data_IF_287132816703
#
_entry.id   IF_287132816703
#
_cell.length_a   1.000
_cell.length_b   1.000
_cell.length_c   1.000
_cell.angle_alpha   90.00
_cell.angle_beta   90.00
_cell.angle_gamma   90.00
#
_symmetry.space_group_name_H-M   'P 1'
#
loop_
_entity.id
_entity.type
_entity.pdbx_description
1 polymer ?
#
# COMPACT_ATOMS: atom_id res chain seq x y z
N UNK A 1 -34.16 -14.83 -21.14
CA UNK A 1 -32.25 -15.02 -20.76
C UNK A 1 -32.17 -13.97 -19.56
N UNK A 2 -32.07 -14.57 -18.52
CA UNK A 2 -31.12 -13.48 -17.34
C UNK A 2 -29.67 -13.93 -17.75
N UNK A 3 -28.85 -13.19 -17.51
CA UNK A 3 -27.42 -12.40 -17.92
C UNK A 3 -26.47 -13.63 -17.25
N UNK A 4 -25.74 -14.82 -17.62
CA UNK A 4 -24.46 -15.32 -17.01
C UNK A 4 -23.92 -14.53 -15.87
N UNK A 5 -23.85 -13.26 -15.42
CA UNK A 5 -23.10 -12.63 -15.10
C UNK A 5 -22.94 -12.66 -13.21
N UNK A 6 -24.19 -13.67 -13.12
CA UNK A 6 -24.24 -13.83 -11.55
C UNK A 6 -24.22 -15.40 -11.29
N UNK A 7 -23.81 -16.58 -11.92
CA UNK A 7 -23.40 -17.42 -11.28
C UNK A 7 -21.80 -17.48 -11.44
N UNK A 8 -20.93 -16.67 -12.11
CA UNK A 8 -19.65 -16.91 -11.74
C UNK A 8 -19.40 -16.61 -10.25
N UNK A 9 -19.85 -16.05 -9.35
CA UNK A 9 -19.44 -14.82 -8.07
C UNK A 9 -19.66 -16.29 -7.32
N UNK A 10 -20.32 -16.95 -7.29
CA UNK A 10 -20.65 -18.78 -6.43
C UNK A 10 -19.60 -19.26 -6.53
N UNK A 11 -18.65 -19.14 -7.55
CA UNK A 11 -17.88 -20.64 -8.23
C UNK A 11 -16.71 -20.21 -7.90
N UNK A 12 -16.48 -18.64 -7.46
CA UNK A 12 -14.89 -18.15 -7.35
C UNK A 12 -15.03 -17.24 -5.64
N UNK A 13 -15.59 -17.59 -5.10
CA UNK A 13 -15.47 -16.52 -3.58
C UNK A 13 -16.60 -17.35 -3.21
N UNK A 14 -16.00 -16.89 -1.69
CA UNK A 14 -17.15 -16.61 -0.67
C UNK A 14 -17.95 -15.14 0.03
N UNK A 15 -19.64 -15.40 -0.11
CA UNK A 15 -20.27 -14.45 -0.22
C UNK A 15 -20.92 -14.40 0.95
N UNK A 16 -20.13 -13.59 2.22
CA UNK A 16 -21.27 -13.11 3.02
C UNK A 16 -21.71 -11.63 3.05
N UNK A 17 -23.10 -12.15 3.68
CA UNK A 17 -24.05 -10.62 3.71
C UNK A 17 -24.16 -10.18 4.72
N UNK A 18 -24.01 -8.97 5.30
CA UNK A 18 -24.53 -8.53 7.18
C UNK A 18 -25.52 -7.75 7.25
N UNK A 19 -26.49 -8.62 8.00
CA UNK A 19 -27.44 -7.60 8.32
C UNK A 19 -27.43 -6.61 9.10
N UNK A 20 -27.52 -5.89 8.63
CA UNK A 20 -27.54 -4.18 9.16
C UNK A 20 -28.85 -4.06 10.46
N UNK A 21 -28.27 -3.31 11.91
CA UNK A 21 -29.39 -2.61 12.67
C UNK A 21 -28.63 -1.46 13.20
N UNK A 22 -30.15 -1.12 13.98
CA UNK A 22 -29.65 0.36 14.72
C UNK A 22 -28.99 -0.58 15.91
N UNK A 23 -27.71 0.76 15.88
CA UNK A 23 -26.31 0.46 17.60
C UNK A 23 -27.06 -0.60 18.61
N UNK A 24 -26.90 -1.31 18.91
CA UNK A 24 -27.15 -2.37 19.67
C UNK A 24 -26.40 -4.02 20.14
N UNK A 25 -26.74 -4.61 20.80
CA UNK A 25 -25.92 -6.46 20.58
C UNK A 25 -26.95 -6.66 19.42
N UNK A 26 -26.71 -8.13 18.67
CA UNK A 26 -27.45 -8.94 17.95
C UNK A 26 -28.77 -9.54 19.07
N UNK A 27 -29.62 -9.39 17.93
CA UNK A 27 -31.24 -9.26 17.93
C UNK A 27 -31.71 -10.03 17.59
N UNK A 28 -32.44 -10.77 17.50
CA UNK A 28 -33.61 -11.85 17.07
C UNK A 28 -34.51 -11.18 16.19
N UNK A 29 -35.08 -10.73 15.35
CA UNK A 29 -36.57 -10.43 14.72
C UNK A 29 -37.45 -11.77 14.29
N UNK A 30 -38.44 -10.73 14.83
CA UNK A 30 -39.76 -11.74 14.64
C UNK A 30 -40.01 -12.38 13.36
N UNK A 31 -39.01 -12.15 12.42
CA UNK A 31 -38.37 -12.66 11.08
C UNK A 31 -37.73 -13.80 10.93
N UNK A 32 -37.16 -13.73 12.42
CA UNK A 32 -36.36 -15.16 12.49
C UNK A 32 -34.85 -15.22 11.66
N UNK A 33 -34.61 -13.44 11.51
CA UNK A 33 -33.16 -13.39 11.06
C UNK A 33 -32.69 -12.31 12.53
N UNK A 34 -31.53 -12.73 12.76
CA UNK A 34 -30.68 -11.64 13.32
C UNK A 34 -29.95 -10.52 12.76
N UNK A 35 -30.52 -9.46 13.45
CA UNK A 35 -29.26 -7.71 13.12
C UNK A 35 -27.88 -7.67 13.61
N UNK A 36 -27.39 -7.27 13.36
CA UNK A 36 -25.53 -6.98 13.12
C UNK A 36 -25.06 -8.58 13.23
N UNK A 37 -25.25 -9.44 12.18
CA UNK A 37 -24.75 -10.80 12.46
C UNK A 37 -24.67 -11.09 10.71
N UNK A 38 -23.44 -11.87 10.65
CA UNK A 38 -22.91 -12.24 9.36
C UNK A 38 -23.51 -13.54 8.82
N UNK A 39 -24.29 -13.97 7.60
CA UNK A 39 -24.29 -14.35 7.08
C UNK A 39 -23.77 -14.69 6.04
N UNK A 40 -23.24 -16.21 5.96
CA UNK A 40 -23.10 -17.00 4.41
C UNK A 40 -24.22 -16.96 3.43
N UNK A 41 -23.97 -16.66 1.97
CA UNK A 41 -25.00 -16.57 0.77
C UNK A 41 -24.08 -18.31 0.18
N UNK A 42 -24.72 -19.23 0.61
CA UNK A 42 -24.70 -20.67 -0.23
C UNK A 42 -25.30 -21.07 -1.35
N UNK A 43 -25.99 -20.11 -2.03
CA UNK A 43 -26.96 -20.79 -2.83
C UNK A 43 -27.74 -20.09 -3.87
N UNK A 44 -27.99 -19.79 -5.12
CA UNK A 44 -28.82 -19.12 -5.91
C UNK A 44 -29.93 -20.43 -7.05
N UNK A 45 -30.95 -20.00 -7.05
CA UNK A 45 -31.74 -20.80 -7.92
C UNK A 45 -32.96 -20.32 -8.51
N UNK A 46 -33.67 -20.98 -9.54
CA UNK A 46 -35.11 -20.71 -10.19
C UNK A 46 -35.58 -21.66 -9.84
N UNK A 47 -37.02 -21.29 -9.32
CA UNK A 47 -38.33 -22.36 -8.93
C UNK A 47 -39.14 -21.62 -9.09
N UNK A 48 -40.12 -22.46 -10.24
CA UNK A 48 -41.34 -21.80 -10.60
C UNK A 48 -41.36 -20.56 -10.83
N UNK A 49 -40.35 -20.06 -11.98
CA UNK A 49 -39.88 -18.51 -12.42
C UNK A 49 -39.76 -18.03 -11.22
N UNK A 50 -39.43 -18.25 -9.80
CA UNK A 50 -39.27 -17.62 -8.96
C UNK A 50 -37.96 -17.56 -8.20
N UNK A 51 -36.89 -16.32 -7.92
CA UNK A 51 -35.78 -16.22 -7.94
C UNK A 51 -35.51 -16.54 -6.42
N UNK A 52 -34.55 -17.30 -6.06
CA UNK A 52 -34.66 -17.22 -4.65
C UNK A 52 -32.94 -17.76 -4.81
N UNK A 53 -32.81 -17.47 -3.05
CA UNK A 53 -31.16 -17.59 -2.51
C UNK A 53 -30.95 -18.18 -1.28
N UNK A 54 -29.86 -18.96 -1.17
CA UNK A 54 -29.88 -19.76 -0.06
C UNK A 54 -29.04 -19.08 0.73
N UNK A 55 -29.16 -18.69 2.10
CA UNK A 55 -28.49 -18.68 3.22
C UNK A 55 -28.24 -18.90 4.58
N UNK A 56 -27.21 -18.84 4.69
CA UNK A 56 -26.56 -20.16 6.04
C UNK A 56 -26.31 -18.64 7.33
N UNK A 57 -26.96 -19.14 8.68
CA UNK A 57 -26.64 -18.42 9.41
C UNK A 57 -25.58 -19.69 10.56
N UNK A 58 -24.64 -19.02 10.59
CA UNK A 58 -23.14 -19.70 11.11
C UNK A 58 -23.60 -20.32 12.60
N UNK A 59 -24.00 -19.65 13.66
CA UNK A 59 -24.86 -20.30 14.46
C UNK A 59 -25.45 -21.70 14.68
N UNK A 60 -25.83 -22.13 13.38
CA UNK A 60 -26.14 -23.39 12.86
C UNK A 60 -27.59 -23.64 13.53
N UNK A 61 -28.42 -22.38 13.83
CA UNK A 61 -29.42 -22.88 14.04
C UNK A 61 -30.36 -21.37 13.84
N UNK A 62 -31.34 -20.80 14.44
CA UNK A 62 -32.56 -19.78 14.27
C UNK A 62 -32.28 -19.07 12.15
N UNK A 63 -33.87 -19.22 11.67
CA UNK A 63 -33.84 -19.02 10.09
C UNK A 63 -34.79 -18.14 9.86
N UNK A 64 -34.93 -18.13 8.68
CA UNK A 64 -35.93 -17.49 7.99
C UNK A 64 -36.97 -17.64 8.09
N UNK A 65 -38.39 -17.19 8.48
CA UNK A 65 -39.32 -17.75 8.43
C UNK A 65 -40.97 -16.92 7.69
N UNK A 66 -40.18 -16.15 6.61
CA UNK A 66 -40.84 -15.98 5.28
C UNK A 66 -41.33 -16.89 4.47
N UNK A 67 -41.31 -16.43 3.18
CA UNK A 67 -41.71 -17.33 2.01
C UNK A 67 -40.00 -17.77 1.50
N UNK A 68 -40.37 -18.89 0.74
CA UNK A 68 -39.48 -20.19 0.94
C UNK A 68 -38.49 -20.83 1.83
N UNK A 69 -39.09 -20.18 3.46
CA UNK A 69 -38.32 -20.81 4.64
C UNK A 69 -38.55 -22.38 4.46
N UNK A 70 -38.15 -23.31 5.02
CA UNK A 70 -38.40 -24.54 5.12
C UNK A 70 -39.76 -24.95 5.29
N UNK A 71 -40.21 -24.57 6.23
CA UNK A 71 -41.78 -24.85 6.36
C UNK A 71 -42.83 -23.77 5.68
N UNK A 72 -42.08 -23.22 4.34
CA UNK A 72 -42.98 -22.19 3.50
C UNK A 72 -43.95 -23.17 2.58
N UNK A 73 -44.93 -23.03 2.15
CA UNK A 73 -46.31 -23.44 1.37
C UNK A 73 -45.63 -23.43 -0.03
N UNK A 74 -44.50 -22.09 -0.16
CA UNK A 74 -44.23 -21.98 -1.57
C UNK A 74 -43.62 -23.08 -1.94
N UNK A 75 -43.09 -24.15 -0.89
CA UNK A 75 -42.62 -25.67 -1.72
C UNK A 75 -44.18 -26.35 -2.20
N UNK A 76 -44.81 -26.17 -1.96
CA UNK A 76 -46.03 -26.96 -2.45
C UNK A 76 -46.04 -26.59 -4.09
N UNK A 77 -45.49 -28.15 -5.08
CA UNK A 77 -45.81 -27.84 -6.08
C UNK A 77 -44.20 -27.86 -6.63
N UNK A 78 -42.99 -27.73 -6.13
CA UNK A 78 -41.87 -28.33 -6.13
C UNK A 78 -41.99 -29.63 -5.96
N UNK A 79 -41.34 -30.63 -6.87
CA UNK A 79 -41.31 -32.37 -6.69
C UNK A 79 -39.75 -32.24 -6.02
N UNK A 80 -40.29 -33.35 -5.14
CA UNK A 80 -39.22 -33.92 -4.10
C UNK A 80 -37.92 -34.03 -4.45
N UNK A 81 -37.53 -34.71 -5.58
CA UNK A 81 -36.30 -34.72 -6.51
C UNK A 81 -35.83 -33.43 -6.24
N UNK A 82 -36.44 -32.24 -6.90
CA UNK A 82 -36.10 -31.20 -7.23
C UNK A 82 -35.61 -30.16 -6.05
N UNK A 83 -36.17 -30.63 -4.82
CA UNK A 83 -36.13 -29.93 -3.32
C UNK A 83 -34.86 -30.89 -2.72
N UNK A 84 -34.24 -31.69 -3.14
CA UNK A 84 -33.02 -33.29 -3.05
C UNK A 84 -32.19 -31.85 -3.49
N UNK A 85 -32.36 -32.03 -5.21
CA UNK A 85 -31.09 -31.31 -5.74
C UNK A 85 -30.75 -29.54 -5.15
N UNK A 86 -31.50 -28.95 -4.71
CA UNK A 86 -31.64 -27.81 -4.05
C UNK A 86 -30.81 -27.46 -2.59
N UNK A 87 -30.63 -29.14 -2.17
CA UNK A 87 -30.71 -29.26 -0.97
C UNK A 87 -31.34 -28.57 0.19
N UNK A 88 -32.74 -28.67 0.14
CA UNK A 88 -33.58 -28.00 0.68
C UNK A 88 -34.07 -29.42 2.08
N UNK A 89 -33.87 -28.49 3.18
CA UNK A 89 -33.65 -30.00 4.66
C UNK A 89 -35.10 -29.36 5.51
N UNK A 90 -35.97 -29.93 5.85
CA UNK A 90 -36.81 -29.20 6.34
C UNK A 90 -36.39 -29.19 8.50
N UNK A 91 -35.26 -28.78 8.88
CA UNK A 91 -34.68 -28.95 10.21
C UNK A 91 -34.00 -27.47 10.34
N UNK A 92 -33.69 -26.95 11.67
CA UNK A 92 -33.31 -25.85 12.47
C UNK A 92 -31.64 -25.79 12.56
N UNK A 93 -31.07 -26.00 11.42
CA UNK A 93 -29.53 -26.12 10.86
C UNK A 93 -29.02 -25.00 10.26
N UNK A 94 -29.85 -23.81 10.52
CA UNK A 94 -29.09 -22.75 9.98
C UNK A 94 -29.49 -21.96 8.29
N UNK A 95 -29.51 -23.04 7.73
CA UNK A 95 -29.48 -22.61 6.31
C UNK A 95 -30.92 -22.29 5.74
N UNK A 96 -31.10 -21.79 5.28
CA UNK A 96 -32.67 -21.63 4.71
C UNK A 96 -32.70 -20.73 3.35
N UNK A 97 -33.80 -21.35 2.60
CA UNK A 97 -33.52 -20.83 1.46
C UNK A 97 -34.80 -19.49 1.16
N UNK A 98 -34.92 -18.46 0.72
CA UNK A 98 -36.00 -17.44 0.49
C UNK A 98 -35.98 -16.43 -0.46
N UNK A 99 -36.57 -15.67 -0.89
CA UNK A 99 -37.34 -14.88 -1.88
C UNK A 99 -35.96 -13.75 -2.15
N UNK A 100 -35.34 -13.67 -3.60
CA UNK A 100 -34.21 -12.48 -4.04
C UNK A 100 -34.83 -11.28 -3.69
N UNK A 101 -36.22 -10.92 -3.71
CA UNK A 101 -36.30 -9.98 -3.87
C UNK A 101 -35.93 -9.34 -2.19
N UNK A 102 -36.95 -10.41 -0.80
CA UNK A 102 -36.86 -9.67 0.36
C UNK A 102 -35.03 -9.76 0.88
N UNK A 103 -34.16 -10.96 0.25
CA UNK A 103 -33.15 -10.89 0.20
C UNK A 103 -32.23 -8.53 0.17
N UNK A 104 -32.99 -8.59 -1.34
CA UNK A 104 -32.40 -7.23 -1.34
C UNK A 104 -33.24 -6.47 -0.94
N UNK A 105 -34.08 -6.66 0.03
CA UNK A 105 -34.99 -5.67 0.77
C UNK A 105 -34.21 -5.49 2.18
N UNK A 106 -34.00 -6.56 2.63
CA UNK A 106 -33.29 -6.71 3.74
C UNK A 106 -32.11 -6.55 4.11
N UNK A 107 -31.13 -7.34 2.60
CA UNK A 107 -29.38 -6.66 3.27
C UNK A 107 -29.20 -5.53 2.46
N UNK A 108 -28.27 -4.85 2.86
CA UNK A 108 -27.68 -3.14 2.26
C UNK A 108 -26.32 -3.46 2.02
N UNK A 109 -26.02 -4.58 2.47
CA UNK A 109 -24.69 -5.02 2.23
C UNK A 109 -24.03 -6.51 2.03
N UNK A 110 -23.18 -6.62 0.69
CA UNK A 110 -23.09 -8.04 0.83
C UNK A 110 -21.34 -8.14 -0.06
N UNK A 111 -20.31 -8.56 0.99
CA UNK A 111 -19.01 -9.31 0.95
C UNK A 111 -18.68 -10.38 0.06
N UNK A 112 -18.10 -9.65 -1.01
CA UNK A 112 -17.46 -11.36 -1.94
C UNK A 112 -15.99 -11.12 -2.06
N UNK A 113 -15.37 -12.21 -1.16
CA UNK A 113 -14.07 -12.54 -1.12
C UNK A 113 -13.69 -13.85 -2.43
N UNK A 114 -13.16 -12.67 -3.16
CA UNK A 114 -12.67 -13.89 -4.59
C UNK A 114 -11.06 -14.61 -4.50
N UNK A 115 -11.25 -15.60 -4.21
CA UNK A 115 -10.36 -17.00 -4.03
C UNK A 115 -9.17 -16.64 -4.89
N UNK A 116 -7.87 -16.58 -4.42
CA UNK A 116 -6.83 -16.94 -4.78
C UNK A 116 -6.54 -17.93 -6.46
N UNK A 117 -6.05 -17.30 -7.40
CA UNK A 117 -5.91 -18.41 -8.72
C UNK A 117 -5.48 -19.76 -8.27
N UNK A 118 -4.68 -19.96 -6.63
CA UNK A 118 -4.13 -21.16 -6.39
C UNK A 118 -4.80 -22.62 -6.12
N UNK A 119 -6.08 -21.84 -5.47
CA UNK A 119 -6.60 -22.80 -5.01
C UNK A 119 -7.51 -23.61 -5.80
N UNK A 120 -7.48 -22.99 -6.95
CA UNK A 120 -7.87 -24.09 -8.00
C UNK A 120 -6.71 -25.54 -8.45
N UNK A 121 -5.35 -25.14 -7.32
CA UNK A 121 -4.64 -26.66 -8.08
C UNK A 121 -5.35 -27.73 -6.63
N UNK A 122 -5.83 -26.95 -5.94
CA UNK A 122 -6.18 -27.55 -4.23
C UNK A 122 -7.75 -28.14 -4.52
N UNK A 123 -8.44 -27.68 -5.29
CA UNK A 123 -10.48 -28.03 -5.09
C UNK A 123 -9.99 -28.49 -7.07
N UNK A 124 -10.43 -29.85 -7.17
CA UNK A 124 -10.41 -30.45 -8.20
C UNK A 124 -11.97 -29.90 -9.51
N UNK A 125 -13.05 -29.54 -8.15
CA UNK A 125 -14.42 -29.20 -8.74
C UNK A 125 -14.12 -27.64 -9.20
N UNK A 126 -12.83 -26.99 -8.94
CA UNK A 126 -12.65 -25.13 -9.85
C UNK A 126 -11.99 -25.75 -11.09
N UNK A 127 -11.62 -26.83 -11.50
CA UNK A 127 -11.24 -27.04 -12.84
C UNK A 127 -12.12 -26.64 -13.50
N UNK A 128 -11.96 -25.05 -14.29
CA UNK A 128 -12.75 -24.20 -15.23
C UNK A 128 -13.22 -23.28 -14.63
N UNK A 129 -12.69 -22.36 -13.77
CA UNK A 129 -13.08 -21.11 -13.47
C UNK A 129 -11.30 -20.41 -13.92
N UNK A 130 -11.76 -19.43 -14.55
CA UNK A 130 -10.67 -18.90 -15.06
C UNK A 130 -9.62 -18.51 -13.99
N UNK A 131 -8.83 -18.56 -14.48
CA UNK A 131 -7.27 -18.38 -13.82
C UNK A 131 -6.74 -17.10 -13.71
N UNK A 132 -7.10 -15.96 -12.34
CA UNK A 132 -6.18 -14.70 -12.07
C UNK A 132 -5.06 -14.79 -12.55
N UNK A 133 -3.84 -13.99 -12.59
CA UNK A 133 -2.87 -13.69 -12.80
C UNK A 133 -2.67 -12.66 -11.54
N UNK A 134 -1.97 -12.83 -10.69
CA UNK A 134 -2.15 -12.02 -9.27
C UNK A 134 -0.42 -11.83 -9.31
N UNK A 135 -0.35 -9.89 -8.71
CA UNK A 135 0.90 -9.51 -8.03
C UNK A 135 0.91 -8.85 -7.02
N UNK A 136 1.66 -8.88 -6.24
CA UNK A 136 1.60 -8.46 -4.84
C UNK A 136 2.51 -7.41 -4.58
N UNK A 137 2.05 -6.30 -3.72
CA UNK A 137 3.26 -4.87 -3.61
C UNK A 137 2.78 -4.63 -1.93
N UNK A 138 4.10 -4.52 -1.33
CA UNK A 138 3.54 -3.89 -0.31
C UNK A 138 4.21 -2.92 0.00
N UNK A 139 4.20 -2.25 0.64
CA UNK A 139 4.36 -0.69 0.74
C UNK A 139 3.72 -0.13 2.23
N UNK A 140 4.42 1.12 2.52
CA UNK A 140 4.11 1.87 3.65
C UNK A 140 4.18 3.19 3.11
N UNK A 141 3.01 4.17 4.19
CA UNK A 141 2.81 5.83 4.54
C UNK A 141 3.83 5.56 5.25
N UNK A 142 4.91 6.80 4.96
CA UNK A 142 5.38 7.07 6.26
C UNK A 142 5.43 8.56 6.04
N UNK A 143 4.61 8.99 7.29
CA UNK A 143 4.83 10.88 7.84
C UNK A 143 6.32 11.32 7.43
N UNK A 144 5.71 12.54 6.45
CA UNK A 144 6.69 13.43 6.27
C UNK A 144 7.86 12.51 4.95
N UNK A 145 7.19 12.04 4.36
CA UNK A 145 8.06 10.65 3.41
C UNK A 145 6.95 10.40 2.35
N UNK A 146 6.07 9.61 2.43
CA UNK A 146 5.48 8.97 1.73
C UNK A 146 3.93 9.10 1.58
N UNK A 147 3.40 9.63 3.14
CA UNK A 147 2.26 10.01 3.15
C UNK A 147 1.72 10.92 2.25
N UNK A 148 1.47 10.91 1.53
CA UNK A 148 1.21 11.90 0.72
C UNK A 148 -0.62 12.69 0.70
N UNK A 149 -1.40 11.92 1.15
CA UNK A 149 -2.53 11.73 1.37
C UNK A 149 -3.36 12.13 -0.04
N UNK A 150 -4.64 12.76 0.01
CA UNK A 150 -5.67 12.30 -1.32
C UNK A 150 -5.35 13.03 -2.66
N UNK A 151 -6.02 13.19 -3.63
CA UNK A 151 -6.50 13.54 -4.67
C UNK A 151 -6.15 15.64 -4.33
N UNK A 152 -7.14 15.63 -3.09
CA UNK A 152 -6.94 17.05 -2.36
C UNK A 152 -5.87 17.53 -2.49
N UNK A 153 -4.49 17.01 -1.87
CA UNK A 153 -3.46 17.63 -1.79
C UNK A 153 -2.47 17.40 -3.39
N UNK A 154 -3.39 17.32 -4.57
CA UNK A 154 -2.09 17.36 -5.77
C UNK A 154 -1.33 18.50 -6.16
N UNK A 155 -1.71 19.50 -5.78
CA UNK A 155 -0.87 20.72 -5.63
C UNK A 155 -0.14 20.24 -4.65
N UNK A 156 0.32 19.78 -3.57
CA UNK A 156 1.13 19.66 -2.82
C UNK A 156 1.71 18.58 -2.46
N UNK A 157 1.31 17.19 -1.88
CA UNK A 157 2.03 16.03 -1.68
C UNK A 157 1.60 15.19 -1.95
N UNK A 158 0.30 14.74 -3.04
CA UNK A 158 -0.56 13.45 -3.65
C UNK A 158 0.85 13.06 -4.27
N UNK A 159 1.74 13.48 -5.28
CA UNK A 159 2.83 12.78 -5.78
C UNK A 159 3.57 12.13 -5.06
N UNK A 160 3.75 12.41 -3.72
CA UNK A 160 4.91 11.83 -2.86
C UNK A 160 4.63 10.31 -2.43
N UNK A 161 3.23 9.88 -2.63
CA UNK A 161 2.74 8.55 -1.97
C UNK A 161 3.55 7.57 -3.11
N UNK A 162 3.50 6.55 -2.64
CA UNK A 162 4.05 5.23 -3.38
C UNK A 162 3.03 4.95 -4.93
N UNK A 163 4.24 4.59 -5.68
CA UNK A 163 3.82 4.69 -7.29
C UNK A 163 3.79 3.34 -7.82
N UNK A 164 3.00 2.89 -8.27
CA UNK A 164 3.65 1.16 -8.99
C UNK A 164 2.99 0.93 -10.83
N UNK A 165 3.83 0.79 -11.55
CA UNK A 165 3.65 0.13 -12.56
C UNK A 165 2.78 -0.47 -12.81
N UNK A 166 1.82 -0.80 -13.88
CA UNK A 166 1.08 -1.83 -14.23
C UNK A 166 0.78 -1.85 -15.90
N UNK A 167 1.60 -3.23 -16.21
CA UNK A 167 0.77 -3.28 -17.57
C UNK A 167 -0.04 -3.85 -18.46
N UNK A 168 -1.31 -3.88 -19.14
CA UNK A 168 -1.85 -4.24 -19.60
C UNK A 168 -1.93 -4.39 -20.69
N UNK A 169 -1.80 -5.85 -21.24
CA UNK A 169 -1.12 -6.42 -22.88
C UNK A 169 -2.24 -6.39 -23.40
N UNK A 170 -3.16 -7.68 -23.00
CA UNK A 170 -3.90 -8.50 -24.29
C UNK A 170 -5.60 -8.19 -23.38
N UNK A 171 -6.54 -7.56 -24.60
CA UNK A 171 -7.65 -7.65 -24.25
C UNK A 171 -8.09 -9.30 -23.60
N UNK A 172 -9.68 -9.08 -22.87
CA UNK A 172 -9.89 -10.22 -22.44
C UNK A 172 -10.89 -11.08 -23.46
N UNK A 173 -10.93 -12.25 -23.46
CA UNK A 173 -11.39 -13.08 -24.70
C UNK A 173 -12.96 -13.37 -25.37
N UNK A 174 -13.61 -12.70 -24.26
CA UNK A 174 -14.84 -12.84 -23.59
C UNK A 174 -15.38 -11.75 -24.20
N UNK A 175 -15.01 -10.58 -24.02
CA UNK A 175 -16.07 -9.71 -24.47
C UNK A 175 -15.42 -8.55 -25.36
N UNK A 176 -16.69 -8.20 -26.21
CA UNK A 176 -16.27 -7.22 -27.37
C UNK A 176 -16.08 -5.53 -27.48
N UNK A 177 -15.24 -5.61 -26.62
CA UNK A 177 -14.85 -4.35 -25.82
C UNK A 177 -13.44 -3.48 -25.86
N UNK A 178 -13.18 -4.87 -25.97
CA UNK A 178 -11.20 -4.59 -26.37
C UNK A 178 -10.28 -4.33 -25.02
N UNK A 179 -10.73 -4.27 -24.00
CA UNK A 179 -10.64 -4.16 -22.63
C UNK A 179 -10.02 -5.29 -22.08
N UNK A 180 -8.58 -4.95 -20.88
CA UNK A 180 -8.63 -5.87 -19.88
C UNK A 180 -9.56 -5.37 -19.08
N UNK A 181 -9.57 -6.86 -17.97
CA UNK A 181 -9.68 -6.58 -16.63
C UNK A 181 -9.47 -6.36 -15.88
N UNK A 182 -8.92 -5.76 -14.93
CA UNK A 182 -8.05 -5.27 -14.03
C UNK A 182 -8.80 -5.13 -12.53
N UNK A 183 -8.18 -6.27 -11.46
CA UNK A 183 -8.86 -5.79 -10.16
C UNK A 183 -7.89 -5.62 -9.43
N UNK A 184 -7.98 -4.43 -8.51
CA UNK A 184 -6.80 -3.66 -7.84
C UNK A 184 -7.32 -4.09 -6.23
N UNK A 185 -7.00 -4.20 -5.29
CA UNK A 185 -7.02 -4.77 -3.64
C UNK A 185 -6.34 -3.72 -2.82
N UNK A 186 -6.53 -3.23 -2.28
CA UNK A 186 -5.67 -2.07 -1.59
C UNK A 186 -5.85 -2.47 0.28
N UNK A 187 -4.98 -3.13 0.83
CA UNK A 187 -5.07 -3.64 2.29
C UNK A 187 -4.25 -2.61 3.46
N UNK A 188 -5.14 -2.29 4.18
CA UNK A 188 -4.02 -1.86 4.99
C UNK A 188 -3.71 -3.12 6.52
N UNK A 189 -2.43 -3.07 6.93
CA UNK A 189 -1.50 -4.18 7.60
C UNK A 189 -1.88 -3.63 9.22
N UNK A 190 -2.27 -4.42 9.45
CA UNK A 190 -1.88 -4.95 11.32
C UNK A 190 -2.93 -3.83 12.01
N UNK A 191 -3.66 -3.24 11.00
CA UNK A 191 -4.60 -2.21 12.10
C UNK A 191 -5.17 -3.19 13.48
N UNK A 192 -6.09 -4.21 13.21
CA UNK A 192 -6.34 -4.81 14.08
C UNK A 192 -5.65 -4.90 15.36
N UNK A 193 -4.29 -5.49 15.14
CA UNK A 193 -3.39 -5.56 16.56
C UNK A 193 -3.00 -4.18 16.81
N UNK A 194 -3.49 -3.05 15.96
CA UNK A 194 -2.93 -1.71 16.84
C UNK A 194 -4.67 -0.87 17.46
N UNK A 195 -5.41 -1.86 17.54
CA UNK A 195 -6.72 -1.76 17.96
C UNK A 195 -6.63 -0.97 19.40
N UNK A 196 -5.99 -2.28 20.43
CA UNK A 196 -5.70 -2.09 21.78
C UNK A 196 -4.84 0.10 21.80
N UNK A 197 -4.13 0.54 20.98
CA UNK A 197 -3.66 1.79 20.82
C UNK A 197 -4.17 2.97 20.73
N UNK A 198 -5.44 2.35 20.25
CA UNK A 198 -6.99 3.28 20.21
C UNK A 198 -6.38 3.73 18.01
N UNK A 199 -5.97 2.72 17.43
CA UNK A 199 -5.89 2.77 15.93
C UNK A 199 -6.98 2.68 15.87
N UNK A 200 -7.81 3.54 14.94
CA UNK A 200 -8.70 2.91 14.04
C UNK A 200 -8.22 2.28 12.83
N UNK A 201 -8.87 2.04 11.43
CA UNK A 201 -8.74 2.07 9.90
C UNK A 201 -8.46 3.06 9.79
N UNK A 202 -7.76 3.57 9.08
CA UNK A 202 -7.54 4.96 7.70
C UNK A 202 -8.61 4.87 7.19
N UNK A 203 -8.89 5.50 6.84
CA UNK A 203 -9.50 6.24 5.08
C UNK A 203 -8.61 6.43 3.75
N UNK A 204 -8.41 4.69 3.54
CA UNK A 204 -7.21 4.52 2.38
C UNK A 204 -8.09 4.43 1.06
N UNK A 205 -7.60 4.62 -0.19
CA UNK A 205 -8.11 4.68 -2.06
C UNK A 205 -6.83 4.79 -2.97
N UNK A 206 -7.18 4.59 -3.87
CA UNK A 206 -5.91 4.53 -5.07
C UNK A 206 -6.58 5.51 -6.28
N UNK A 207 -5.44 5.70 -6.76
CA UNK A 207 -5.54 6.78 -8.49
C UNK A 207 -4.77 5.89 -9.43
N UNK A 208 -5.47 5.63 -10.39
CA UNK A 208 -5.04 5.00 -11.90
C UNK A 208 -4.61 5.52 -12.98
N UNK A 209 -3.49 6.08 -13.04
CA UNK A 209 -3.38 7.19 -14.53
C UNK A 209 -2.52 6.20 -15.55
N UNK A 210 -3.05 6.75 -16.99
CA UNK A 210 -2.36 6.25 -18.25
C UNK A 210 -1.16 6.96 -18.26
N UNK A 211 -0.17 6.11 -18.56
CA UNK A 211 1.59 6.87 -19.26
C UNK A 211 1.41 6.17 -20.33
N UNK A 212 2.61 6.69 -21.07
CA UNK A 212 3.59 6.92 -21.80
C UNK A 212 4.18 5.20 -21.82
N UNK A 213 4.76 4.73 -22.59
CA UNK A 213 5.40 3.35 -22.07
C UNK A 213 7.05 3.65 -21.38
N UNK A 214 7.58 4.36 -21.61
CA UNK A 214 8.96 4.62 -21.07
C UNK A 214 8.33 5.94 -19.63
N UNK A 215 7.44 6.31 -19.28
CA UNK A 215 7.34 6.98 -18.38
C UNK A 215 7.21 6.25 -17.06
N UNK A 216 8.43 6.16 -16.33
CA UNK A 216 8.39 4.92 -15.30
C UNK A 216 7.47 6.30 -13.73
N UNK A 217 7.67 7.37 -13.95
CA UNK A 217 6.83 7.95 -12.83
C UNK A 217 6.13 9.30 -13.23
N UNK A 218 4.90 9.34 -12.26
CA UNK A 218 4.32 10.69 -12.16
C UNK A 218 4.92 11.87 -11.53
N UNK A 219 5.32 12.77 -12.37
CA UNK A 219 5.47 14.05 -11.67
C UNK A 219 4.34 14.70 -10.92
N UNK A 220 4.98 15.60 -9.84
CA UNK A 220 3.89 16.69 -9.68
C UNK A 220 2.63 17.31 -10.42
N UNK A 221 3.65 17.42 -11.64
CA UNK A 221 2.67 18.07 -12.59
C UNK A 221 1.49 17.15 -13.29
N UNK A 222 1.93 16.19 -13.38
CA UNK A 222 1.51 15.00 -14.07
C UNK A 222 -0.14 14.74 -13.33
N UNK A 223 0.41 14.52 -11.98
CA UNK A 223 -1.10 14.23 -10.73
C UNK A 223 -2.08 15.37 -11.27
N UNK A 224 -1.65 17.22 -11.44
CA UNK A 224 -2.54 17.78 -11.14
C UNK A 224 -2.80 18.20 -12.67
N UNK A 225 -2.67 17.88 -14.01
CA UNK A 225 -3.19 18.23 -15.10
C UNK A 225 -3.68 17.03 -15.76
N UNK A 226 -3.31 15.72 -15.47
CA UNK A 226 -3.75 14.58 -15.72
C UNK A 226 -4.80 13.80 -15.40
N UNK A 227 -6.27 13.63 -16.20
CA UNK A 227 -7.25 13.20 -15.86
C UNK A 227 -6.84 11.35 -14.87
N UNK A 228 -7.14 11.13 -13.92
CA UNK A 228 -7.26 9.71 -14.10
C UNK A 228 -8.04 8.15 -14.54
N UNK A 229 -7.40 7.63 -15.33
CA UNK A 229 -7.58 6.47 -16.12
C UNK A 229 -9.15 5.78 -15.24
N UNK A 230 -8.70 5.78 -13.75
CA UNK A 230 -9.78 5.23 -12.90
C UNK A 230 -9.86 5.35 -11.19
N UNK A 231 -10.61 5.13 -10.60
CA UNK A 231 -10.16 5.63 -9.21
C UNK A 231 -10.74 4.41 -8.46
N UNK A 232 -10.64 4.40 -7.26
CA UNK A 232 -11.34 3.61 -6.34
C UNK A 232 -12.70 4.23 -6.04
N UNK A 233 -12.75 4.90 -6.15
CA UNK A 233 -14.14 5.85 -5.89
C UNK A 233 -13.97 7.05 -4.54
N UNK A 234 -14.94 6.96 -3.80
CA UNK A 234 -14.39 7.31 -2.33
C UNK A 234 -13.90 6.93 -1.14
N UNK A 235 -12.47 7.34 -0.71
CA UNK A 235 -12.13 6.89 0.57
C UNK A 235 -12.37 6.46 1.95
N UNK A 236 -12.46 4.96 1.69
CA UNK A 236 -13.18 4.38 3.30
C UNK A 236 -12.55 3.86 3.97
N UNK A 237 -13.07 3.64 5.38
CA UNK A 237 -12.32 3.35 6.77
C UNK A 237 -12.40 1.82 6.84
N UNK A 238 -11.85 1.27 6.04
CA UNK A 238 -12.50 -0.04 5.68
C UNK A 238 -10.83 -0.55 5.58
N UNK A 239 -10.98 -2.43 6.11
CA UNK A 239 -9.34 -2.80 6.02
C UNK A 239 -8.97 -2.77 4.51
N UNK A 240 -10.46 -3.01 3.68
CA UNK A 240 -9.57 -3.53 2.38
C UNK A 240 -10.16 -2.42 1.30
N UNK A 241 -10.01 -2.11 0.73
CA UNK A 241 -10.94 -1.73 -0.55
C UNK A 241 -10.32 -1.71 -2.64
N UNK A 242 -11.35 -2.84 -2.90
CA UNK A 242 -11.26 -3.38 -3.81
C UNK A 242 -12.14 -2.51 -5.16
N UNK A 243 -11.39 -2.70 -6.11
CA UNK A 243 -12.07 -1.61 -7.51
C UNK A 243 -11.54 -2.57 -8.74
N UNK A 244 -12.88 -3.57 -9.53
CA UNK A 244 -12.64 -3.97 -10.57
C UNK A 244 -12.93 -2.93 -11.34
N UNK A 245 -12.19 -2.96 -12.31
CA UNK A 245 -12.07 -1.35 -13.62
C UNK A 245 -11.60 -2.60 -15.03
N UNK A 246 -12.03 -1.82 -16.02
CA UNK A 246 -11.83 -2.56 -17.38
C UNK A 246 -11.09 -0.90 -17.83
N UNK A 247 -9.60 -1.61 -18.36
CA UNK A 247 -8.36 -0.49 -19.00
C UNK A 247 -7.99 -1.36 -20.35
N UNK A 248 -8.32 -0.07 -21.39
CA UNK A 248 -7.76 -0.12 -22.69
C UNK A 248 -6.29 -0.86 -22.89
N UNK A 249 -5.30 -2.09 -23.38
CA UNK A 249 -4.08 -2.09 -23.25
C UNK A 249 -3.33 -1.09 -23.16
N UNK A 250 -2.12 -1.02 -22.14
CA UNK A 250 -1.23 -0.04 -22.24
C UNK A 250 -0.42 0.22 -20.84
N UNK A 251 0.18 1.07 -20.53
CA UNK A 251 0.82 1.27 -19.48
C UNK A 251 0.32 2.03 -18.15
N UNK A 252 -0.01 1.75 -16.99
CA UNK A 252 -0.44 2.36 -16.15
C UNK A 252 0.33 3.08 -14.97
N UNK A 253 0.51 3.45 -14.06
CA UNK A 253 0.53 3.87 -12.72
C UNK A 253 -0.72 3.90 -11.42
N UNK A 254 -0.73 3.10 -10.76
CA UNK A 254 -1.36 3.07 -9.59
C UNK A 254 -0.80 3.87 -8.76
N UNK A 255 -1.33 4.49 -7.86
CA UNK A 255 -1.05 5.63 -6.80
C UNK A 255 -1.84 4.93 -5.33
N UNK A 256 -1.55 4.07 -4.58
CA UNK A 256 -2.00 3.71 -3.38
C UNK A 256 -1.97 5.15 -2.22
N UNK A 257 -3.52 5.88 -1.84
CA UNK A 257 -2.87 6.43 -0.45
C UNK A 257 -3.74 6.62 0.58
N UNK A 258 -3.46 7.32 1.99
CA UNK A 258 -4.63 7.79 2.76
C UNK A 258 -5.43 8.98 2.66
N UNK A 259 -6.35 9.28 2.97
CA UNK A 259 -7.09 10.52 2.66
C UNK A 259 -6.93 11.75 2.84
N UNK A 260 -5.77 11.66 4.61
CA UNK A 260 -5.22 13.08 4.89
C UNK A 260 -3.49 12.66 4.65
N UNK A 261 -2.71 13.29 4.07
CA UNK A 261 -1.59 13.80 4.50
C UNK A 261 -1.00 13.22 5.84
N UNK A 262 0.77 12.62 6.31
CA UNK A 262 1.41 12.28 7.56
C UNK A 262 0.60 11.18 8.17
N UNK A 263 -0.45 10.64 7.49
CA UNK A 263 -1.30 9.47 8.14
C UNK A 263 -0.09 7.99 7.82
N UNK A 264 0.10 7.60 9.22
CA UNK A 264 1.08 6.41 8.76
C UNK A 264 0.46 4.97 8.73
N UNK A 265 0.87 4.06 7.66
CA UNK A 265 0.16 2.73 7.20
C UNK A 265 1.26 1.90 7.05
N UNK A 266 1.48 0.50 7.45
CA UNK A 266 1.77 -0.86 5.98
C UNK A 266 0.84 -0.65 5.28
N UNK A 267 1.16 -1.04 3.81
CA UNK A 267 -0.21 -1.29 3.07
C UNK A 267 0.27 -2.79 2.28
N UNK A 268 -0.69 -3.35 1.44
CA UNK A 268 -0.49 -4.12 0.64
C UNK A 268 -1.34 -4.23 -0.53
N UNK A 269 -0.60 -4.14 -1.73
CA UNK A 269 -1.31 -3.80 -3.50
C UNK A 269 -1.73 -5.11 -3.89
N UNK A 270 -2.38 -5.10 -4.41
CA UNK A 270 -2.79 -6.77 -4.81
C UNK A 270 -3.50 -6.22 -6.48
N UNK A 271 -2.91 -7.07 -7.73
CA UNK A 271 -3.66 -6.41 -8.90
C UNK A 271 -3.29 -8.03 -9.98
N UNK A 272 -4.96 -7.98 -9.42
CA UNK A 272 -5.99 -9.39 -10.86
C UNK A 272 -5.67 -9.14 -11.76
N UNK A 273 -5.05 -9.37 -12.66
CA UNK A 273 -5.52 -9.35 -14.54
C UNK A 273 -5.60 -10.57 -14.77
N UNK A 274 -6.88 -10.60 -15.74
CA UNK A 274 -7.37 -12.30 -16.51
C UNK A 274 -6.11 -12.96 -17.74
N UNK A 275 -5.41 -11.93 -18.16
CA UNK A 275 -4.10 -11.95 -18.80
C UNK A 275 -2.85 -11.76 -17.75
N UNK A 276 -1.34 -12.89 -18.04
CA UNK A 276 -0.19 -12.17 -17.74
C UNK A 276 -0.13 -10.77 -18.27
N UNK A 277 0.11 -10.13 -16.89
CA UNK A 277 0.86 -9.15 -17.01
C UNK A 277 2.03 -8.70 -16.59
N UNK A 278 3.06 -7.47 -17.17
CA UNK A 278 4.08 -7.35 -16.36
C UNK A 278 4.17 -6.50 -15.15
N UNK A 279 4.59 -6.25 -14.07
CA UNK A 279 4.69 -5.27 -13.29
C UNK A 279 6.14 -5.11 -12.62
N UNK A 280 6.77 -4.04 -12.75
CA UNK A 280 8.01 -3.75 -12.57
C UNK A 280 8.12 -3.07 -11.50
N UNK A 281 9.04 -3.30 -10.28
CA UNK A 281 9.13 -2.71 -8.92
C UNK A 281 9.55 -1.43 -8.99
N UNK A 282 9.48 -0.37 -8.37
CA UNK A 282 10.52 0.58 -8.70
C UNK A 282 10.57 0.92 -6.90
N UNK A 283 10.37 0.44 -6.11
CA UNK A 283 10.53 0.58 -4.88
C UNK A 283 11.37 -0.80 -3.78
N UNK A 284 11.31 -2.17 -4.68
CA UNK A 284 11.49 -3.68 -3.89
C UNK A 284 13.37 -3.60 -3.88
N UNK A 285 13.80 -2.64 -2.96
CA UNK A 285 15.19 -2.77 -2.41
C UNK A 285 14.91 -2.99 -0.87
N UNK A 286 14.05 -2.83 -0.05
CA UNK A 286 14.01 -1.93 1.18
C UNK A 286 13.20 -2.54 2.12
N UNK A 287 12.08 -3.66 1.78
CA UNK A 287 11.04 -3.59 3.18
C UNK A 287 11.51 -4.86 4.09
N UNK A 288 12.32 -5.90 3.29
CA UNK A 288 12.58 -7.40 3.58
C UNK A 288 14.31 -7.30 4.05
N UNK A 289 15.24 -6.43 3.87
CA UNK A 289 15.89 -6.21 4.62
C UNK A 289 16.16 -5.60 6.27
N UNK A 290 15.15 -5.43 6.43
CA UNK A 290 14.60 -4.80 7.75
C UNK A 290 14.18 -5.18 9.18
N UNK A 291 13.65 -6.70 8.60
CA UNK A 291 12.92 -7.67 9.69
C UNK A 291 13.49 -8.78 9.69
N UNK A 292 14.65 -8.95 9.25
CA UNK A 292 15.92 -10.05 9.09
C UNK A 292 16.77 -9.42 10.32
N UNK A 293 16.85 -7.99 10.71
CA UNK A 293 17.92 -7.85 11.56
C UNK A 293 16.99 -7.70 13.21
N UNK A 294 15.92 -8.23 13.11
CA UNK A 294 15.13 -8.16 14.98
C UNK A 294 15.20 -9.15 15.30
N UNK A 295 15.27 -10.23 15.05
CA UNK A 295 14.90 -11.82 15.33
C UNK A 295 16.34 -12.12 15.42
N UNK A 296 17.28 -11.99 15.89
CA UNK A 296 18.71 -12.18 16.33
C UNK A 296 19.48 -11.20 17.48
N UNK A 297 18.84 -11.06 18.82
CA UNK A 297 19.74 -11.04 20.13
C UNK A 297 18.67 -11.17 21.38
N UNK A 298 18.17 -12.39 21.46
CA UNK A 298 17.62 -12.11 22.76
C UNK A 298 19.07 -12.74 23.67
N UNK A 299 19.13 -12.18 24.58
CA UNK A 299 19.91 -12.33 25.80
C UNK A 299 19.55 -11.31 26.71
N UNK A 300 19.14 -11.52 27.83
CA UNK A 300 19.10 -11.03 29.14
C UNK A 300 20.29 -10.19 30.21
N UNK A 301 19.97 -9.41 31.41
CA UNK A 301 21.48 -8.56 31.44
C UNK A 301 21.52 -8.94 33.16
N UNK A 302 23.48 -9.13 33.40
CA UNK A 302 23.47 -8.82 34.66
C UNK A 302 24.81 -8.29 35.07
N UNK A 303 25.40 -7.52 34.97
CA UNK A 303 26.33 -7.20 36.25
C UNK A 303 27.66 -7.17 36.08
N UNK A 304 28.30 -5.87 35.70
CA UNK A 304 29.61 -6.28 37.14
C UNK A 304 29.91 -4.18 37.18
N UNK A 305 29.81 -3.87 38.92
CA UNK A 305 30.40 -3.30 39.67
C UNK A 305 31.54 -2.29 39.39
N UNK A 306 30.89 -1.08 39.42
CA UNK A 306 31.77 0.59 40.47
C UNK A 306 33.09 0.50 40.65
N UNK A 307 34.04 1.08 39.69
CA UNK A 307 34.90 2.17 40.44
C UNK A 307 34.52 3.47 40.15
N UNK A 308 34.06 4.42 41.05
CA UNK A 308 34.52 5.56 41.13
C UNK A 308 35.84 6.15 41.51
N UNK A 309 36.45 6.98 40.37
CA UNK A 309 37.56 8.03 40.68
C UNK A 309 37.39 9.03 40.09
N UNK A 310 37.59 9.76 41.30
CA UNK A 310 37.78 11.40 41.08
C UNK A 310 38.73 11.93 40.28
N UNK A 311 38.65 12.40 39.19
CA UNK A 311 40.36 13.23 38.59
C UNK A 311 39.22 14.78 38.43
N UNK A 312 40.08 15.58 39.26
CA UNK A 312 39.56 17.22 38.57
C UNK A 312 39.33 17.83 37.40
N UNK A 313 38.42 18.38 37.23
CA UNK A 313 38.33 19.37 36.03
C UNK A 313 39.43 20.05 35.86
N UNK A 314 40.44 19.86 34.98
CA UNK A 314 41.24 20.84 34.26
C UNK A 314 40.67 21.18 33.04
N UNK A 315 40.21 22.85 32.69
CA UNK A 315 40.08 23.62 31.38
C UNK A 315 41.44 23.26 30.58
N UNK A 316 40.83 22.84 29.52
CA UNK A 316 42.18 23.06 28.23
C UNK A 316 41.72 24.34 27.98
N UNK A 317 42.69 25.06 27.82
CA UNK A 317 43.43 26.32 27.50
C UNK A 317 43.51 26.11 25.78
N UNK A 318 43.14 26.63 24.54
CA UNK A 318 43.44 25.94 23.15
C UNK A 318 44.97 26.30 22.83
N UNK A 319 45.06 25.09 22.07
CA UNK A 319 46.31 24.59 21.23
C UNK A 319 45.56 24.26 19.62
N UNK A 320 45.89 25.34 18.98
CA UNK A 320 45.58 25.12 17.96
C UNK A 320 46.56 25.06 16.87
N UNK A 321 46.91 23.88 16.16
CA UNK A 321 47.49 23.92 14.86
C UNK A 321 46.95 22.80 13.95
N UNK A 322 46.59 23.13 12.58
CA UNK A 322 46.31 22.13 11.31
C UNK A 322 45.59 21.67 11.56
N UNK A 323 44.58 20.38 11.86
CA UNK A 323 43.48 19.37 11.22
C UNK A 323 42.27 19.93 11.37
N UNK A 324 42.04 21.23 11.87
CA UNK A 324 40.42 21.64 11.76
C UNK A 324 40.80 22.54 10.84
N UNK A 325 41.65 23.32 10.43
CA UNK A 325 41.55 24.81 8.95
C UNK A 325 41.63 23.98 7.97
N UNK A 326 42.38 23.11 7.58
CA UNK A 326 42.08 22.11 6.55
C UNK A 326 40.58 21.40 6.05
N UNK A 327 39.92 20.86 7.42
CA UNK A 327 38.37 20.62 7.48
C UNK A 327 37.55 21.76 7.33
N UNK A 328 37.92 22.81 7.62
CA UNK A 328 37.16 24.23 7.48
C UNK A 328 37.22 24.57 5.58
N UNK A 329 38.69 24.73 5.31
CA UNK A 329 39.32 25.21 3.94
C UNK A 329 38.47 24.35 3.01
N UNK A 330 38.12 22.73 3.27
CA UNK A 330 37.66 22.13 2.05
C UNK A 330 35.85 22.46 2.52
N UNK A 331 35.45 22.41 3.59
CA UNK A 331 34.23 22.88 3.59
C UNK A 331 33.98 24.36 2.97
N UNK A 332 34.93 25.06 2.91
CA UNK A 332 34.54 26.38 2.58
C UNK A 332 35.06 26.50 0.96
N UNK A 333 35.50 25.40 0.28
CA UNK A 333 35.97 25.02 -1.24
C UNK A 333 34.58 24.33 -1.47
N UNK A 334 34.24 23.84 -0.91
CA UNK A 334 32.74 22.77 -1.12
C UNK A 334 31.47 23.85 -1.37
N UNK A 335 31.76 24.52 -0.74
CA UNK A 335 31.06 25.73 -0.46
C UNK A 335 30.52 26.89 -1.46
N UNK A 336 31.89 27.14 -1.80
CA UNK A 336 32.39 28.00 -2.93
C UNK A 336 31.80 27.39 -4.24
N UNK A 337 32.06 25.95 -4.05
CA UNK A 337 31.43 25.20 -5.51
C UNK A 337 30.30 25.14 -5.70
N UNK A 338 29.39 25.25 -4.66
CA UNK A 338 28.03 24.75 -5.02
C UNK A 338 27.10 26.20 -5.77
N UNK A 339 28.20 27.40 -5.83
CA UNK A 339 27.69 28.05 -6.90
C UNK A 339 26.49 28.98 -6.69
N UNK A 340 25.46 29.62 -5.85
CA UNK A 340 24.61 30.95 -5.93
C UNK A 340 24.77 31.14 -4.50
N UNK A 341 23.43 32.32 -4.68
CA UNK A 341 23.01 32.99 -3.70
C UNK A 341 22.49 31.77 -2.47
N UNK A 342 23.20 31.57 -1.64
CA UNK A 342 22.36 30.38 -0.58
C UNK A 342 20.93 30.71 -0.35
N UNK A 343 20.81 32.00 -0.32
CA UNK A 343 19.24 32.03 0.86
C UNK A 343 17.88 31.92 -0.39
N UNK A 344 18.37 32.06 -1.86
CA UNK A 344 17.89 32.27 -3.01
C UNK A 344 17.65 31.05 -3.27
N UNK A 345 18.11 30.16 -3.45
CA UNK A 345 18.50 28.76 -3.41
C UNK A 345 17.53 27.40 -2.56
N UNK A 346 17.60 28.16 -1.57
CA UNK A 346 17.18 27.55 -0.27
C UNK A 346 15.39 27.92 -0.42
N UNK A 347 15.30 29.36 -0.93
CA UNK A 347 13.81 30.06 -1.02
C UNK A 347 13.11 29.89 -2.32
N UNK A 348 14.06 29.07 -2.93
CA UNK A 348 13.29 28.54 -4.41
C UNK A 348 12.76 27.45 -4.28
N UNK A 349 13.34 26.43 -3.23
CA UNK A 349 12.86 24.89 -3.14
C UNK A 349 11.94 24.87 -1.75
N UNK A 350 12.04 25.49 -1.17
CA UNK A 350 10.43 26.21 -0.12
C UNK A 350 9.15 26.60 -0.35
N UNK A 351 8.54 25.62 -1.15
CA UNK A 351 7.65 25.97 -1.85
C UNK A 351 5.84 26.83 -0.96
N UNK A 352 6.16 26.82 0.55
CA UNK A 352 5.43 27.09 1.27
C UNK A 352 6.08 28.67 2.31
N UNK A 353 7.10 29.33 1.84
CA UNK A 353 7.06 29.99 2.25
C UNK A 353 7.31 29.85 3.67
N UNK A 354 8.03 28.95 4.58
CA UNK A 354 7.95 28.55 6.03
C UNK A 354 9.17 28.99 6.70
N UNK A 355 10.05 29.04 5.71
CA UNK A 355 11.92 28.87 6.35
C UNK A 355 11.88 27.63 6.42
N UNK A 356 11.43 26.74 6.38
CA UNK A 356 11.42 24.90 6.80
C UNK A 356 11.60 24.28 5.21
N UNK A 357 12.25 23.49 5.35
CA UNK A 357 11.95 22.29 3.74
C UNK A 357 11.19 20.97 4.75
N UNK A 358 10.14 20.64 4.05
CA UNK A 358 9.53 19.40 3.85
C UNK A 358 10.28 18.34 3.12
N UNK A 359 9.86 16.96 3.31
CA UNK A 359 11.13 16.31 3.20
C UNK A 359 10.76 15.75 1.40
N UNK A 360 9.68 16.06 1.10
CA UNK A 360 9.64 16.39 -0.52
C UNK A 360 10.49 17.48 -1.28
N UNK A 361 10.61 18.33 -0.52
CA UNK A 361 11.21 19.86 -0.66
C UNK A 361 12.54 19.84 -0.75
N UNK A 362 13.08 18.73 0.31
CA UNK A 362 14.25 18.49 0.47
C UNK A 362 15.23 17.54 -0.59
N UNK A 363 14.20 16.42 -1.30
CA UNK A 363 14.92 15.82 -2.22
C UNK A 363 14.99 16.66 -3.18
N UNK A 364 14.23 17.30 -3.53
CA UNK A 364 14.26 18.29 -4.86
C UNK A 364 15.52 19.16 -4.86
N UNK A 365 15.52 20.03 -3.37
CA UNK A 365 16.49 20.37 -3.05
C UNK A 365 18.07 20.17 -3.10
N UNK A 366 18.31 19.20 -2.56
CA UNK A 366 19.28 18.07 -2.97
C UNK A 366 19.83 17.71 -4.22
N UNK A 367 18.35 17.30 -4.90
CA UNK A 367 19.26 17.10 -6.51
C UNK A 367 19.79 18.20 -7.04
N UNK A 368 19.20 19.91 -6.88
CA UNK A 368 19.77 21.03 -7.23
C UNK A 368 20.43 21.62 -7.11
N UNK A 369 21.14 21.41 -5.69
CA UNK A 369 22.21 21.74 -5.02
C UNK A 369 23.55 20.94 -5.17
N UNK A 370 23.40 19.59 -5.06
CA UNK A 370 24.13 18.62 -5.07
C UNK A 370 24.77 17.63 -6.38
N UNK A 371 23.16 17.61 -7.25
CA UNK A 371 23.27 17.15 -8.56
C UNK A 371 23.14 15.50 -7.93
N UNK A 372 22.55 15.12 -6.98
CA UNK A 372 22.65 13.61 -6.43
C UNK A 372 20.97 13.58 -6.66
N UNK A 373 20.42 12.26 -7.16
CA UNK A 373 19.27 12.22 -6.92
C UNK A 373 19.16 10.99 -5.44
N UNK A 374 18.66 11.47 -4.59
CA UNK A 374 18.89 11.05 -3.11
C UNK A 374 17.24 9.81 -3.07
N UNK A 375 17.68 8.75 -3.16
CA UNK A 375 15.80 7.51 -2.72
C UNK A 375 15.79 7.84 -1.39
N UNK A 376 14.37 7.34 -1.18
CA UNK A 376 13.75 7.43 -0.37
C UNK A 376 14.49 6.73 1.30
N UNK A 377 15.28 6.00 0.84
CA UNK A 377 16.55 4.96 2.07
C UNK A 377 16.84 6.09 3.51
N UNK A 378 17.81 7.06 1.95
CA UNK A 378 18.50 7.69 3.01
C UNK A 378 18.24 8.86 3.03
N UNK A 379 16.67 9.12 2.53
CA UNK A 379 15.82 10.63 2.82
C UNK A 379 15.25 10.15 4.11
N UNK A 380 15.07 9.49 4.38
CA UNK A 380 14.06 8.60 5.79
C UNK A 380 15.25 8.99 6.77
N UNK A 381 16.23 8.23 6.34
CA UNK A 381 17.69 8.16 7.04
C UNK A 381 18.36 10.01 7.83
N UNK A 382 17.87 10.60 6.77
CA UNK A 382 18.95 11.75 6.81
C UNK A 382 17.24 12.76 7.77
N UNK A 383 16.04 12.71 7.35
CA UNK A 383 15.00 13.33 8.23
C UNK A 383 15.45 12.84 9.50
N UNK A 384 15.02 11.38 9.92
CA UNK A 384 15.61 11.14 11.04
C UNK A 384 16.53 11.81 12.43
N UNK A 385 17.59 12.02 11.47
CA UNK A 385 19.20 12.77 11.95
C UNK A 385 18.63 13.85 12.21
N UNK A 386 18.37 14.79 11.14
CA UNK A 386 18.02 16.54 10.97
C UNK A 386 17.13 17.35 10.74
N UNK A 387 16.19 16.53 10.82
CA UNK A 387 14.67 17.03 10.63
C UNK A 387 14.39 17.62 12.62
N UNK A 388 13.78 18.74 12.79
CA UNK A 388 13.54 19.49 13.79
C UNK A 388 11.67 18.27 14.21
N UNK A 389 11.21 18.69 15.26
CA UNK A 389 10.12 18.17 16.01
C UNK A 389 9.01 18.11 15.53
N UNK A 390 8.65 18.48 14.05
CA UNK A 390 8.08 18.78 13.24
C UNK A 390 8.19 18.07 11.71
N UNK A 391 9.21 17.90 11.57
CA UNK A 391 9.76 16.85 10.57
C UNK A 391 9.72 17.27 9.21
N UNK A 392 10.37 19.02 9.99
CA UNK A 392 10.98 19.99 8.94
C UNK A 392 12.13 19.69 8.85
N UNK A 393 12.95 20.50 7.86
CA UNK A 393 14.35 20.70 7.94
C UNK A 393 14.70 22.02 7.82
N UNK A 394 15.20 22.57 8.51
CA UNK A 394 15.68 24.28 8.67
C UNK A 394 16.65 24.37 7.79
N UNK A 395 17.08 25.73 7.44
CA UNK A 395 18.22 26.51 6.35
C UNK A 395 19.63 25.80 6.84
N UNK A 396 19.68 25.56 8.38
CA UNK A 396 20.90 25.40 8.89
C UNK A 396 21.18 23.93 8.76
N UNK A 397 19.83 22.95 9.05
CA UNK A 397 20.58 21.29 8.58
C UNK A 397 20.39 21.21 7.85
N UNK A 398 19.78 22.05 6.14
CA UNK A 398 19.54 21.47 5.09
C UNK A 398 21.36 21.42 4.39
N UNK A 399 22.11 22.76 4.56
CA UNK A 399 23.27 23.22 4.34
C UNK A 399 24.12 22.48 5.19
N UNK A 400 23.82 21.54 6.21
CA UNK A 400 24.76 20.60 7.11
C UNK A 400 24.54 19.24 6.02
N UNK A 401 23.93 19.07 5.51
CA UNK A 401 23.44 17.82 4.80
C UNK A 401 23.78 18.01 3.37
N UNK A 402 23.87 18.66 2.79
CA UNK A 402 24.56 19.31 1.01
C UNK A 402 25.75 19.36 1.36
N UNK A 403 26.33 19.90 2.29
CA UNK A 403 27.96 19.87 2.13
C UNK A 403 28.11 18.13 2.86
N UNK A 404 27.66 17.66 3.24
CA UNK A 404 28.21 16.40 4.08
C UNK A 404 28.08 15.48 3.39
N UNK A 405 26.69 15.41 1.63
CA UNK A 405 26.66 15.15 1.18
C UNK A 405 27.67 14.78 -0.18
N UNK A 406 27.91 16.41 -0.57
CA UNK A 406 28.64 16.81 -1.71
C UNK A 406 29.99 16.21 -1.42
N UNK A 407 30.64 16.62 0.04
CA UNK A 407 32.09 16.11 0.48
C UNK A 407 32.21 14.57 0.48
N UNK A 408 30.94 13.84 1.11
CA UNK A 408 31.02 12.26 0.44
C UNK A 408 31.76 11.65 -1.10
N UNK A 409 30.41 12.37 -1.57
CA UNK A 409 30.37 12.31 -2.96
C UNK A 409 31.91 12.76 -3.94
N UNK A 410 32.49 13.75 -3.22
CA UNK A 410 33.52 14.48 -3.61
C UNK A 410 35.20 13.34 -3.66
N UNK A 411 34.01 12.49 -2.21
CA UNK A 411 35.49 11.83 -1.82
C UNK A 411 35.89 10.35 -2.73
N UNK A 412 34.65 10.32 -2.90
CA UNK A 412 34.52 8.93 -3.72
C UNK A 412 34.70 8.88 -4.83
N UNK A 413 34.31 10.17 -6.20
CA UNK A 413 34.91 10.58 -6.93
C UNK A 413 36.77 10.65 -7.11
N UNK A 414 36.91 10.90 -6.19
CA UNK A 414 38.65 11.34 -5.98
C UNK A 414 39.18 9.44 -5.92
N UNK A 415 38.48 9.06 -5.23
CA UNK A 415 38.96 7.49 -4.45
C UNK A 415 38.96 6.80 -6.05
N UNK A 416 37.37 6.65 -6.72
CA UNK A 416 37.51 6.35 -8.43
C UNK A 416 38.27 6.60 -8.93
N UNK A 417 38.89 7.65 -9.19
CA UNK A 417 39.89 8.09 -10.40
C UNK A 417 41.31 7.74 -9.75
N UNK A 418 41.55 7.33 -8.84
CA UNK A 418 43.28 6.76 -8.20
C UNK A 418 42.65 5.54 -8.55
N UNK A 419 42.19 4.91 -7.96
CA UNK A 419 41.69 3.26 -8.65
C UNK A 419 41.31 3.23 -10.46
N UNK A 420 41.01 4.13 -10.97
CA UNK A 420 41.17 3.81 -12.16
C UNK A 420 42.29 3.86 -12.63
N UNK A 421 43.18 5.05 -12.63
CA UNK A 421 44.72 4.64 -12.93
C UNK A 421 45.18 3.34 -12.47
N UNK A 422 44.70 2.72 -11.30
CA UNK A 422 45.97 1.62 -10.48
C UNK A 422 45.05 0.19 -11.35
N UNK A 423 43.43 0.57 -12.00
CA UNK A 423 43.42 -0.67 -12.75
C UNK A 423 43.28 -0.62 -14.41
N UNK A 424 44.00 0.27 -14.74
CA UNK A 424 44.19 0.50 -16.37
C UNK A 424 45.11 -0.44 -16.55
N UNK A 425 45.79 -1.73 -15.82
CA UNK A 425 46.32 -2.94 -16.00
C UNK A 425 45.09 -4.70 -16.17
N UNK A 426 44.41 -4.13 -15.60
CA UNK A 426 43.52 -5.77 -15.59
C UNK A 426 42.03 -5.58 -15.20
N UNK A 427 41.25 -6.60 -16.30
CA UNK A 427 40.30 -6.31 -16.61
C UNK A 427 38.94 -6.49 -15.87
N UNK A 428 37.62 -5.68 -16.51
CA UNK A 428 36.22 -6.58 -15.75
C UNK A 428 36.28 -6.99 -14.38
N UNK A 429 35.07 -5.82 -13.80
CA UNK A 429 34.09 -6.01 -12.89
C UNK A 429 33.21 -5.00 -12.25
N UNK A 430 31.98 -4.81 -13.00
CA UNK A 430 30.95 -4.11 -12.13
C UNK A 430 30.55 -4.82 -11.34
N UNK A 431 30.50 -4.15 -9.94
CA UNK A 431 29.67 -4.19 -8.95
C UNK A 431 30.31 -3.25 -7.90
N UNK A 432 30.68 -2.58 -7.79
CA UNK A 432 31.29 -1.16 -6.58
C UNK A 432 30.54 -0.11 -6.07
N UNK A 433 28.63 0.03 -7.12
CA UNK A 433 27.68 1.05 -6.69
C UNK A 433 27.12 0.51 -5.55
N UNK A 434 26.79 -0.28 -5.09
CA UNK A 434 26.39 -0.57 -4.02
C UNK A 434 26.70 -1.25 -2.88
N UNK A 435 27.64 -0.73 -2.25
CA UNK A 435 28.94 -0.71 -1.14
C UNK A 435 28.87 0.56 -0.94
N UNK A 436 29.02 1.64 -1.35
CA UNK A 436 28.77 3.21 -1.36
C UNK A 436 28.18 3.70 -0.72
N UNK A 437 26.71 3.24 -0.86
CA UNK A 437 25.50 3.64 -0.16
C UNK A 437 25.47 3.17 0.98
N UNK A 438 25.81 2.13 1.23
CA UNK A 438 26.25 1.35 3.03
C UNK A 438 27.01 2.34 3.62
N UNK A 439 28.00 3.01 3.49
CA UNK A 439 29.14 3.55 3.68
C UNK A 439 28.39 5.12 4.34
N UNK A 440 27.67 5.31 3.08
CA UNK A 440 26.92 7.14 3.32
C UNK A 440 26.03 7.05 4.14
N UNK A 441 25.09 6.14 4.37
CA UNK A 441 24.12 5.22 5.66
C UNK A 441 24.97 5.90 7.02
N UNK A 442 25.87 5.44 7.43
CA UNK A 442 27.06 5.62 8.30
C UNK A 442 27.52 6.63 8.64
N UNK A 443 27.98 7.68 7.42
CA UNK A 443 28.72 8.28 7.29
C UNK A 443 28.15 10.03 7.71
N UNK A 444 26.14 10.04 7.25
CA UNK A 444 25.50 10.98 7.49
C UNK A 444 24.90 10.99 9.46
#
# INVERSE_FOLDING_TARGET
MVPERHKGGLNQGCLTCILGGTAGLEAVQSNGLVQQHAYSVTGFATVNEAQIVRVRNPWGKIEWKGPWSDESPQWEGVTEERKEELGVVKRDDGEFWMSFQDFLDIWKTLEICHLEPSVGEVEPELVGCKKWNSTERHGKWQRGMTAGGCANYRTSTFCSNPQYIVQVEDPDDEDDDDTCTVVFSLIQKDRRKQKHLGKANLAVGFYIYETAPNQKKLKKRDVCTRRPAATSGSYINLREVTKRVKLPPGNYIVMPSTFKPNEEADFLLRIYTEKPSTTEDQDDFFVDRILEEKHHTDAEPEQVIRREQTVEVKKPTPTLVGEKEDRVRKAFEVIASMGGDEEATFNKSDANKNGKLESYELREALRDVCGVTIDAQLTAKIIRRYADQDNTISAASFWRIAIRLKAFFGVTDGRLAEDKQQYSSHTQQHDNVSSSFNYLAIYL
#
